data_IF_004711910195
#
_entry.id   IF_004711910195
#
_cell.length_a   1.000
_cell.length_b   1.000
_cell.length_c   1.000
_cell.angle_alpha   90.00
_cell.angle_beta   90.00
_cell.angle_gamma   90.00
#
_symmetry.space_group_name_H-M   'P 1'
#
loop_
_entity.id
_entity.type
_entity.pdbx_description
1 polymer ?
#
# COMPACT_ATOMS: atom_id res chain seq x y z
N UNK A 1 -9.47 7.88 20.54
CA UNK A 1 -8.05 7.84 21.17
C UNK A 1 -6.96 8.04 20.42
N UNK A 2 -6.58 9.35 21.31
CA UNK A 2 -5.08 9.50 20.46
C UNK A 2 -4.38 8.54 20.32
N UNK A 3 -3.06 7.83 19.33
CA UNK A 3 -2.59 7.18 20.30
C UNK A 3 -1.18 7.97 20.77
N UNK A 4 -0.24 7.12 21.56
CA UNK A 4 0.75 7.91 22.18
C UNK A 4 2.04 8.42 21.49
N UNK A 5 2.20 9.23 21.95
CA UNK A 5 3.25 9.76 20.99
C UNK A 5 4.68 8.55 21.08
N UNK A 6 5.16 8.77 19.93
CA UNK A 6 6.28 7.70 19.68
C UNK A 6 7.48 8.13 20.54
N UNK A 7 8.00 7.09 20.83
CA UNK A 7 9.68 7.28 21.03
C UNK A 7 10.58 7.80 20.06
N UNK A 8 11.56 8.53 20.29
CA UNK A 8 12.43 9.12 19.54
C UNK A 8 13.21 7.51 19.08
N UNK A 9 13.47 7.29 17.13
CA UNK A 9 13.61 6.23 16.70
C UNK A 9 12.51 5.69 16.87
N UNK A 10 11.46 5.21 17.37
CA UNK A 10 10.54 4.14 17.00
C UNK A 10 9.64 4.15 15.63
N UNK A 11 8.94 3.27 15.45
CA UNK A 11 8.08 3.08 14.64
C UNK A 11 6.66 2.93 14.66
N UNK A 12 5.76 3.30 14.10
CA UNK A 12 4.15 2.50 14.44
C UNK A 12 3.53 1.72 13.07
N UNK A 13 3.33 1.04 13.25
CA UNK A 13 2.47 0.72 11.89
C UNK A 13 1.07 0.17 12.52
N UNK A 14 0.15 0.56 11.78
CA UNK A 14 -1.38 0.54 11.89
C UNK A 14 -2.08 0.26 10.43
N UNK A 15 -2.70 -1.36 10.63
CA UNK A 15 -3.68 -1.41 9.93
C UNK A 15 -4.90 -1.15 10.28
N UNK A 16 -5.51 -0.75 8.75
CA UNK A 16 -6.46 0.19 8.69
C UNK A 16 -7.66 -0.67 8.25
N UNK A 17 -7.42 -1.74 7.61
CA UNK A 17 -8.06 -2.85 6.87
C UNK A 17 -7.02 -4.05 6.37
N UNK A 18 -7.57 -5.06 5.86
CA UNK A 18 -7.09 -6.43 5.53
C UNK A 18 -6.36 -7.35 6.27
N UNK A 19 -6.62 -6.89 7.55
CA UNK A 19 -6.32 -8.23 8.54
C UNK A 19 -7.33 -8.85 8.92
N UNK A 20 -7.45 -10.40 8.58
CA UNK A 20 -8.72 -11.30 8.62
C UNK A 20 -9.49 -10.86 7.87
N UNK A 21 -9.25 -10.26 6.73
CA UNK A 21 -10.19 -10.19 5.42
C UNK A 21 -9.64 -10.17 4.57
N UNK A 22 -10.04 -10.38 3.18
CA UNK A 22 -9.70 -10.33 2.04
C UNK A 22 -10.18 -8.93 1.32
N UNK A 23 -9.82 -7.81 1.59
CA UNK A 23 -10.28 -6.48 0.77
C UNK A 23 -9.85 -5.37 1.54
N UNK A 24 -9.94 -4.23 1.34
CA UNK A 24 -9.92 -2.83 2.61
C UNK A 24 -8.61 -2.78 2.54
N UNK A 25 -7.26 -3.39 1.69
CA UNK A 25 -6.25 -3.02 2.53
C UNK A 25 -5.61 -2.12 2.26
N UNK A 26 -5.27 -1.76 3.46
CA UNK A 26 -4.51 -0.66 3.59
C UNK A 26 -3.95 -0.45 5.27
N UNK A 27 -2.07 0.10 4.79
CA UNK A 27 -1.41 -0.03 6.18
C UNK A 27 -0.73 1.53 6.31
N UNK A 28 -0.92 1.96 7.14
CA UNK A 28 -0.34 3.41 7.91
C UNK A 28 1.22 3.23 8.60
N UNK A 29 1.96 3.40 8.25
CA UNK A 29 3.58 3.43 8.76
C UNK A 29 3.53 5.25 9.02
N UNK A 30 3.98 4.84 10.38
CA UNK A 30 4.25 6.86 11.10
C UNK A 30 5.94 6.41 11.56
N UNK A 31 6.44 7.52 11.35
CA UNK A 31 7.67 7.47 11.42
C UNK A 31 8.13 9.32 12.00
N UNK A 32 8.59 9.64 13.35
CA UNK A 32 9.11 11.42 13.19
C UNK A 32 8.05 11.97 13.03
N UNK A 33 6.81 11.70 13.32
CA UNK A 33 5.43 12.69 12.72
C UNK A 33 4.72 12.76 11.46
N UNK A 34 5.36 11.80 10.93
CA UNK A 34 5.26 11.44 9.52
C UNK A 34 4.25 10.27 8.84
N UNK A 35 3.21 10.05 8.54
CA UNK A 35 2.37 9.14 7.99
C UNK A 35 3.09 8.36 6.12
N UNK A 36 3.46 7.41 5.92
CA UNK A 36 3.37 6.81 4.57
C UNK A 36 2.13 5.97 4.61
N UNK A 37 1.25 5.70 3.35
CA UNK A 37 0.23 5.20 3.65
C UNK A 37 0.52 3.78 2.54
N UNK A 38 0.47 2.94 2.63
CA UNK A 38 0.56 1.71 1.97
C UNK A 38 -0.70 0.75 1.50
N UNK A 39 -1.30 1.00 0.42
CA UNK A 39 -2.56 0.54 -0.51
C UNK A 39 -4.25 1.43 0.34
N UNK A 40 -4.90 1.40 -0.44
CA UNK A 40 -6.28 1.97 -0.22
C UNK A 40 -7.48 1.40 -0.68
N UNK A 41 -7.64 0.21 -0.39
CA UNK A 41 -8.49 -0.77 -1.30
C UNK A 41 -10.18 -0.90 -0.31
N UNK A 42 -10.71 -1.10 -1.35
CA UNK A 42 -12.16 -1.26 -1.10
C UNK A 42 -12.98 -3.17 -0.87
N UNK A 43 -13.75 -2.98 0.32
CA UNK A 43 -14.39 -4.82 0.64
C UNK A 43 -15.60 -4.65 0.29
N UNK A 44 -15.81 -5.21 -0.78
CA UNK A 44 -17.35 -5.56 -1.17
C UNK A 44 -17.90 -6.10 -0.36
N UNK A 45 -19.45 -6.09 0.16
CA UNK A 45 -20.41 -6.52 1.36
C UNK A 45 -20.97 -7.89 0.61
N UNK A 46 -20.59 -8.72 1.83
CA UNK A 46 -21.94 -10.04 1.68
C UNK A 46 -23.04 -9.56 2.06
N UNK A 47 -23.99 -10.63 1.11
CA UNK A 47 -25.48 -10.59 1.74
C UNK A 47 -25.54 -10.46 2.93
N UNK A 48 -25.08 -9.86 3.38
CA UNK A 48 -25.90 -9.99 5.33
C UNK A 48 -25.47 -8.15 5.29
N UNK A 49 -24.89 -8.08 4.83
CA UNK A 49 -24.91 -6.50 4.42
C UNK A 49 -26.19 -5.68 3.79
N UNK A 50 -27.51 -5.55 3.49
CA UNK A 50 -27.81 -5.06 2.63
C UNK A 50 -28.57 -3.68 2.57
N UNK A 51 -27.60 -2.97 1.42
CA UNK A 51 -28.21 -1.70 1.21
C UNK A 51 -26.23 -0.76 1.36
N UNK A 52 -25.54 -1.38 1.54
CA UNK A 52 -23.86 -1.56 1.45
C UNK A 52 -23.85 -1.81 0.31
N UNK A 53 -22.75 -0.40 -0.10
CA UNK A 53 -22.32 -0.76 -1.87
C UNK A 53 -20.50 -1.06 -1.32
N UNK A 54 -20.21 -0.52 -0.28
CA UNK A 54 -18.43 -0.53 -0.46
C UNK A 54 -18.27 -0.04 1.17
N UNK A 55 -17.32 -1.38 1.38
CA UNK A 55 -16.80 -1.21 2.83
C UNK A 55 -15.43 -0.59 2.61
N UNK A 56 -15.14 0.69 3.23
CA UNK A 56 -13.90 1.55 3.01
C UNK A 56 -12.73 1.19 4.42
N UNK A 57 -12.06 1.25 4.41
CA UNK A 57 -10.69 1.05 5.22
C UNK A 57 -10.70 2.24 6.47
N UNK A 58 -10.83 1.82 7.72
CA UNK A 58 -10.72 3.01 9.17
C UNK A 58 -10.09 4.25 8.61
N UNK A 59 -10.27 5.12 7.74
CA UNK A 59 -9.82 6.41 7.91
C UNK A 59 -10.06 7.60 8.87
N UNK A 60 -10.80 7.06 9.45
CA UNK A 60 -11.01 8.25 10.93
C UNK A 60 -9.99 7.92 11.48
N UNK A 61 -9.28 6.76 11.31
CA UNK A 61 -7.99 6.95 12.32
C UNK A 61 -6.93 7.63 12.24
N UNK A 62 -6.76 8.35 11.04
CA UNK A 62 -6.04 9.10 10.65
C UNK A 62 -6.37 10.40 9.99
N UNK A 63 -7.84 10.63 10.09
CA UNK A 63 -8.33 12.28 10.01
C UNK A 63 -7.95 13.21 10.14
N UNK A 64 -7.35 13.60 11.34
CA UNK A 64 -7.15 14.55 12.13
C UNK A 64 -5.21 14.62 11.31
N UNK A 65 -4.81 13.68 10.59
CA UNK A 65 -3.50 13.34 10.32
C UNK A 65 -2.97 13.27 9.09
N UNK A 66 -3.98 13.94 8.09
CA UNK A 66 -4.08 13.56 6.83
C UNK A 66 -2.98 14.64 6.18
N UNK A 67 -2.26 15.75 6.80
CA UNK A 67 -0.99 16.86 6.63
C UNK A 67 -0.01 16.47 6.95
N UNK A 68 0.01 15.44 8.04
CA UNK A 68 1.49 14.75 8.12
C UNK A 68 1.51 13.64 7.40
N UNK A 69 0.72 13.30 5.90
CA UNK A 69 0.90 12.04 5.09
C UNK A 69 1.89 12.33 4.11
N UNK A 70 2.62 12.01 3.74
CA UNK A 70 3.93 12.15 3.13
C UNK A 70 3.56 11.22 1.49
N UNK A 71 3.11 10.20 1.61
CA UNK A 71 2.76 9.83 0.36
C UNK A 71 1.68 8.35 0.61
N UNK A 72 0.94 7.87 -0.52
CA UNK A 72 0.51 7.10 -0.89
C UNK A 72 0.77 6.20 -1.53
N UNK A 73 1.58 4.82 -1.05
CA UNK A 73 2.18 3.70 -1.89
C UNK A 73 1.19 2.80 -2.64
N UNK A 74 1.21 2.49 -4.11
CA UNK A 74 0.05 1.82 -4.27
C UNK A 74 1.19 0.37 -4.83
N UNK A 75 0.39 -0.65 -3.97
CA UNK A 75 1.33 -2.07 -4.68
C UNK A 75 0.75 -2.60 -6.04
N UNK A 76 -0.58 -2.95 -6.20
CA UNK A 76 -0.98 -3.04 -7.52
C UNK A 76 -2.26 -2.67 -8.23
N UNK A 77 -3.24 -2.97 -8.75
CA UNK A 77 -4.21 -2.26 -9.28
C UNK A 77 -5.30 -3.14 -9.13
N UNK A 78 -5.78 -3.53 -8.16
CA UNK A 78 -6.55 -4.32 -7.75
C UNK A 78 -7.57 -3.59 -7.06
N UNK A 79 -9.21 -3.76 -7.08
CA UNK A 79 -10.09 -2.89 -6.30
C UNK A 79 -10.03 -3.00 -4.89
N UNK A 80 -9.52 -4.08 -4.09
CA UNK A 80 -9.34 -4.32 -2.94
C UNK A 80 -7.79 -3.70 -2.45
N UNK A 81 -7.04 -2.67 -3.35
CA UNK A 81 -5.93 -1.95 -3.18
C UNK A 81 -5.97 -0.62 -3.67
N UNK A 82 -6.97 -0.64 -4.60
CA UNK A 82 -6.94 0.77 -5.01
C UNK A 82 -8.25 1.27 -4.25
N UNK A 83 -9.39 1.17 -4.80
CA UNK A 83 -10.55 1.05 -4.55
C UNK A 83 -10.75 2.53 -3.51
N UNK A 84 -10.57 2.16 -2.76
CA UNK A 84 -10.93 3.15 -1.76
C UNK A 84 -10.27 4.62 -1.72
N UNK A 85 -8.98 4.74 -3.10
CA UNK A 85 -8.63 6.10 -3.03
C UNK A 85 -8.85 7.32 -3.50
N UNK A 86 -10.44 7.04 -4.50
CA UNK A 86 -10.93 8.56 -4.80
C UNK A 86 -11.67 9.19 -3.35
N UNK A 87 -12.17 8.12 -2.13
CA UNK A 87 -12.70 8.64 -0.91
C UNK A 87 -11.38 9.15 -0.05
N UNK A 88 -10.10 8.61 0.10
CA UNK A 88 -9.38 9.18 1.17
C UNK A 88 -9.09 10.70 0.17
N UNK A 89 -8.64 11.19 -1.18
CA UNK A 89 -8.67 11.95 -2.24
C UNK A 89 -9.56 13.49 -1.93
N UNK A 90 -11.34 13.00 -1.67
CA UNK A 90 -11.96 13.63 -1.04
C UNK A 90 -11.94 14.71 -0.05
N UNK A 91 -10.72 14.13 1.11
CA UNK A 91 -10.26 14.76 2.23
C UNK A 91 -9.46 15.20 2.03
N UNK A 92 -8.01 14.82 1.16
CA UNK A 92 -6.73 15.98 1.13
C UNK A 92 -6.32 15.00 -0.21
N UNK A 93 -6.66 15.92 -1.63
CA UNK A 93 -6.46 15.84 -2.87
C UNK A 93 -4.84 15.97 -3.50
N UNK A 94 -4.17 16.55 -2.40
CA UNK A 94 -2.51 16.96 -2.27
C UNK A 94 -1.73 15.47 -1.91
N UNK A 95 -2.22 14.17 -1.33
CA UNK A 95 -1.84 13.41 -1.03
C UNK A 95 -1.05 12.52 -2.69
N UNK A 96 0.95 12.59 -2.54
CA UNK A 96 1.07 11.58 -4.04
C UNK A 96 0.65 11.01 -3.77
N UNK A 97 0.40 10.23 -5.27
CA UNK A 97 -0.02 8.55 -4.98
C UNK A 97 1.39 8.21 -6.09
N UNK A 98 1.51 7.20 -5.39
CA UNK A 98 3.19 6.26 -5.69
C UNK A 98 2.81 4.93 -6.24
N UNK A 99 2.86 4.62 -7.72
CA UNK A 99 2.74 3.48 -8.24
C UNK A 99 3.38 2.77 -9.50
N UNK A 100 3.01 1.73 -10.31
CA UNK A 100 3.37 0.96 -10.95
C UNK A 100 2.78 2.03 -12.57
N UNK A 101 3.13 1.87 -13.22
CA UNK A 101 2.44 2.41 -14.73
C UNK A 101 0.95 2.04 -15.00
N UNK A 102 0.58 0.91 -14.96
CA UNK A 102 -0.59 0.10 -14.73
C UNK A 102 -1.10 0.27 -13.80
N UNK A 103 -0.58 0.15 -12.35
CA UNK A 103 -1.73 0.74 -11.22
C UNK A 103 -2.30 2.04 -11.28
N UNK A 104 -1.40 2.99 -11.62
CA UNK A 104 -1.66 4.49 -11.67
C UNK A 104 -2.80 4.50 -13.19
N UNK A 105 -2.33 3.93 -14.35
CA UNK A 105 -3.19 4.02 -14.82
C UNK A 105 -4.71 3.67 -14.69
N UNK A 106 -5.07 2.51 -14.12
CA UNK A 106 -6.12 2.23 -13.66
C UNK A 106 -7.18 2.59 -12.91
N UNK A 107 -6.27 3.65 -11.79
CA UNK A 107 -6.27 4.54 -10.81
C UNK A 107 -7.03 5.73 -11.31
N UNK A 108 -6.19 6.36 -12.53
CA UNK A 108 -6.45 7.35 -13.04
C UNK A 108 -8.31 7.72 -13.76
N UNK A 109 -8.80 6.67 -13.89
CA UNK A 109 -9.85 6.16 -14.45
C UNK A 109 -11.03 6.49 -13.28
N UNK A 110 -10.43 5.83 -12.23
CA UNK A 110 -11.69 5.95 -10.84
C UNK A 110 -11.42 7.51 -10.35
N UNK A 111 -10.09 7.85 -10.16
CA UNK A 111 -9.98 9.64 -10.07
C UNK A 111 -11.30 10.45 -11.53
N UNK A 112 -11.07 10.06 -12.52
CA UNK A 112 -11.85 10.62 -13.49
C UNK A 112 -13.48 10.63 -13.16
N UNK A 113 -13.74 9.42 -12.54
CA UNK A 113 -15.13 9.05 -12.25
C UNK A 113 -15.95 9.81 -10.71
N UNK A 114 -14.73 9.81 -9.93
CA UNK A 114 -15.04 10.57 -9.03
C UNK A 114 -14.54 12.52 -9.03
N UNK A 115 -14.49 12.95 -10.32
CA UNK A 115 -13.87 14.27 -10.61
C UNK A 115 -13.15 14.92 -9.88
N UNK A 116 -11.91 13.69 -9.01
CA UNK A 116 -10.21 14.32 -8.89
C UNK A 116 -9.33 14.66 -10.64
N UNK A 117 -9.19 15.92 -10.31
CA UNK A 117 -7.89 16.24 -10.94
C UNK A 117 -6.93 16.90 -10.65
N UNK A 118 -5.82 16.98 -11.40
CA UNK A 118 -4.79 17.02 -10.91
C UNK A 118 -4.01 16.59 -9.99
N UNK A 119 -4.38 15.52 -9.25
CA UNK A 119 -3.73 14.64 -8.23
C UNK A 119 -2.36 14.34 -8.53
N UNK A 120 -1.45 14.53 -7.45
CA UNK A 120 0.03 14.56 -8.00
C UNK A 120 0.27 13.17 -7.73
N UNK A 121 1.31 12.54 -8.75
CA UNK A 121 1.59 11.01 -9.38
C UNK A 121 3.17 10.90 -9.36
N UNK A 122 3.41 10.01 -9.41
CA UNK A 122 5.09 9.39 -9.45
C UNK A 122 5.01 7.67 -9.91
N UNK A 123 5.08 7.62 -11.12
CA UNK A 123 5.06 6.15 -11.52
C UNK A 123 7.04 5.77 -10.79
N UNK A 124 6.84 4.51 -10.66
CA UNK A 124 7.76 3.49 -10.27
C UNK A 124 8.10 2.20 -10.79
N UNK A 125 8.67 1.71 -10.65
CA UNK A 125 9.04 0.22 -11.45
C UNK A 125 10.17 -0.32 -10.41
N UNK A 126 10.41 -2.02 -10.72
CA UNK A 126 10.87 -2.68 -10.16
C UNK A 126 12.48 -2.14 -10.32
N UNK A 127 12.92 -2.15 -8.21
CA UNK A 127 14.35 -1.78 -8.39
C UNK A 127 14.50 0.09 -8.19
N UNK A 128 13.24 0.46 -8.22
CA UNK A 128 13.31 1.78 -7.72
C UNK A 128 13.61 2.05 -6.62
N UNK A 129 14.55 3.51 -6.21
CA UNK A 129 14.10 3.38 -4.72
C UNK A 129 14.11 5.35 -4.37
N UNK A 130 13.28 5.46 -3.50
CA UNK A 130 12.86 7.09 -3.95
C UNK A 130 12.52 6.98 -1.80
N UNK A 131 12.88 8.88 -1.83
CA UNK A 131 12.24 9.15 -0.29
C UNK A 131 10.74 9.50 -0.80
N UNK A 132 10.05 9.19 -0.14
CA UNK A 132 8.68 9.90 -0.01
C UNK A 132 8.85 10.37 1.88
N UNK A 133 8.78 12.11 1.88
CA UNK A 133 9.07 12.58 3.18
C UNK A 133 10.62 11.62 3.72
N UNK A 134 10.11 11.20 5.01
CA UNK A 134 11.35 10.32 5.94
C UNK A 134 11.56 8.73 5.45
N UNK A 135 11.07 8.31 4.60
CA UNK A 135 10.59 7.13 4.27
C UNK A 135 11.67 6.92 2.60
N UNK A 136 12.64 5.99 3.05
CA UNK A 136 13.01 5.50 1.23
C UNK A 136 12.37 4.35 1.44
N UNK A 137 11.36 4.12 0.47
CA UNK A 137 11.31 3.55 -0.14
C UNK A 137 11.49 2.45 -1.61
N UNK A 138 11.70 1.36 -1.57
CA UNK A 138 12.10 0.62 -2.75
C UNK A 138 11.22 -0.48 -2.93
N UNK A 139 11.25 -0.52 -4.22
CA UNK A 139 9.66 -1.27 -5.24
C UNK A 139 10.56 -2.34 -5.73
N UNK A 140 10.02 -3.72 -5.20
CA UNK A 140 10.46 -4.62 -5.97
C UNK A 140 9.27 -5.52 -6.86
N UNK A 141 9.46 -5.86 -7.68
CA UNK A 141 8.58 -6.99 -8.51
C UNK A 141 8.63 -8.27 -8.19
N UNK A 142 7.05 -8.51 -8.05
CA UNK A 142 6.23 -9.58 -7.65
C UNK A 142 5.42 -10.07 -8.28
N UNK A 143 5.44 -11.51 -8.64
CA UNK A 143 4.26 -11.54 -9.38
C UNK A 143 3.14 -12.07 -8.48
N UNK A 144 1.88 -11.92 -10.11
CA UNK A 144 0.43 -11.58 -8.99
C UNK A 144 -0.79 -12.32 -10.23
N UNK A 145 -1.57 -12.14 -10.41
CA UNK A 145 -2.92 -12.18 -11.06
C UNK A 145 -2.66 -10.94 -12.13
N UNK A 146 -2.59 -9.56 -11.32
CA UNK A 146 -2.53 -8.83 -13.08
C UNK A 146 -1.06 -8.19 -13.00
N UNK A 147 -0.67 -7.83 -14.12
CA UNK A 147 0.94 -7.21 -13.98
C UNK A 147 1.21 -5.77 -13.39
N UNK A 148 2.74 -5.58 -13.29
CA UNK A 148 3.35 -4.57 -12.65
C UNK A 148 2.90 -4.53 -11.07
N UNK A 149 3.10 -5.67 -10.51
CA UNK A 149 2.87 -6.19 -9.11
C UNK A 149 4.13 -5.50 -8.46
N UNK A 150 4.07 -5.21 -7.36
CA UNK A 150 5.41 -4.52 -6.31
C UNK A 150 4.98 -4.77 -4.97
N UNK A 151 6.33 -5.29 -4.90
CA UNK A 151 6.11 -5.25 -3.16
C UNK A 151 7.01 -3.84 -2.72
N UNK A 152 6.92 -3.55 -1.53
CA UNK A 152 7.41 -2.30 -0.85
C UNK A 152 8.48 -2.52 0.25
N UNK A 153 10.01 -2.16 -0.05
CA UNK A 153 10.51 -2.43 1.27
C UNK A 153 10.58 -0.68 1.51
N UNK A 154 10.42 -0.54 3.04
CA UNK A 154 10.04 0.73 3.69
C UNK A 154 11.83 1.00 4.70
N UNK A 155 12.20 1.87 4.42
CA UNK A 155 13.40 2.04 5.32
C UNK A 155 13.16 3.50 6.00
N UNK A 156 13.58 3.05 6.96
CA UNK A 156 13.74 4.43 8.36
C UNK A 156 14.97 4.25 9.33
N UNK A 157 15.30 4.95 10.25
CA UNK A 157 16.40 4.91 11.15
C UNK A 157 16.19 4.18 12.09
N UNK A 158 14.72 3.79 12.39
CA UNK A 158 14.07 2.65 13.08
C UNK A 158 14.02 1.07 12.63
N UNK A 159 14.26 1.04 11.30
CA UNK A 159 14.43 -0.33 10.75
C UNK A 159 13.81 -0.29 9.39
N UNK A 160 13.81 -1.48 9.09
CA UNK A 160 12.95 -1.94 7.59
C UNK A 160 11.85 -3.26 7.70
N UNK A 161 11.06 -2.29 6.87
CA UNK A 161 9.35 -3.45 6.64
C UNK A 161 9.66 -3.59 5.45
N UNK A 162 9.19 -4.59 5.19
CA UNK A 162 8.67 -5.53 3.62
C UNK A 162 6.86 -5.60 3.89
N UNK A 163 6.51 -5.34 3.00
CA UNK A 163 5.48 -5.22 2.25
C UNK A 163 4.98 -6.16 1.16
N UNK A 164 4.84 -7.57 0.85
CA UNK A 164 5.02 -7.84 0.17
C UNK A 164 3.68 -7.31 -1.38
N UNK A 165 2.67 -6.80 -0.97
CA UNK A 165 1.60 -6.86 -1.65
C UNK A 165 1.03 -8.06 -1.74
N UNK A 166 -0.03 -8.53 -2.65
CA UNK A 166 -0.17 -9.69 -2.92
C UNK A 166 0.60 -10.15 -4.44
N UNK A 167 0.98 -11.78 -3.68
CA UNK A 167 2.41 -11.99 -4.94
C UNK A 167 1.58 -13.92 -4.16
N UNK A 168 2.35 -14.07 -5.44
CA UNK A 168 2.40 -15.82 -5.77
C UNK A 168 3.72 -16.49 -6.04
N UNK A 169 4.58 -17.46 -5.89
CA UNK A 169 5.59 -18.17 -6.08
C UNK A 169 5.20 -18.88 -7.34
N UNK A 170 5.26 -18.11 -8.83
CA UNK A 170 4.92 -18.69 -10.08
C UNK A 170 6.19 -18.96 -10.48
N UNK A 171 7.24 -19.94 -11.35
CA UNK A 171 8.25 -20.26 -11.94
C UNK A 171 7.99 -19.40 -13.41
N UNK A 172 7.28 -20.17 -13.71
CA UNK A 172 6.90 -19.68 -15.09
C UNK A 172 5.49 -18.92 -15.59
N UNK A 173 5.58 -17.54 -15.12
CA UNK A 173 4.26 -16.80 -15.16
C UNK A 173 4.05 -16.50 -16.88
N UNK A 174 2.77 -16.52 -17.37
CA UNK A 174 2.15 -16.53 -18.28
C UNK A 174 1.74 -14.42 -18.63
N UNK A 175 1.88 -14.05 -17.86
CA UNK A 175 2.14 -12.42 -17.70
C UNK A 175 3.32 -11.95 -16.93
N UNK A 176 3.94 -11.04 -17.04
CA UNK A 176 4.72 -10.47 -16.46
C UNK A 176 6.32 -11.44 -16.50
N UNK A 177 7.06 -10.74 -15.23
CA UNK A 177 8.31 -12.03 -14.80
C UNK A 177 8.01 -12.62 -13.68
N UNK A 178 8.86 -13.32 -13.25
CA UNK A 178 9.21 -14.23 -11.79
C UNK A 178 9.08 -12.97 -10.90
N UNK A 179 8.38 -13.31 -9.33
CA UNK A 179 9.02 -12.65 -8.34
C UNK A 179 10.51 -12.21 -8.26
N UNK A 180 11.26 -10.93 -7.65
CA UNK A 180 12.78 -11.19 -7.27
C UNK A 180 12.54 -11.27 -6.27
N UNK A 181 13.11 -13.17 -6.43
CA UNK A 181 13.14 -13.63 -4.88
C UNK A 181 15.07 -13.35 -4.31
N UNK A 182 15.66 -13.08 -5.43
CA UNK A 182 17.39 -12.42 -4.89
C UNK A 182 17.24 -11.47 -4.25
N UNK A 183 16.64 -10.41 -5.15
CA UNK A 183 16.22 -8.95 -4.17
C UNK A 183 15.67 -9.35 -2.84
N UNK A 184 14.43 -9.72 -2.56
CA UNK A 184 14.12 -10.29 -1.30
C UNK A 184 14.54 -11.05 -0.46
N UNK A 185 15.56 -12.45 -0.60
CA UNK A 185 16.85 -12.76 -0.18
C UNK A 185 17.70 -11.74 0.77
N UNK A 186 18.33 -11.06 -0.45
CA UNK A 186 19.19 -9.85 0.21
C UNK A 186 18.48 -8.52 1.17
N UNK A 187 17.33 -9.04 1.09
CA UNK A 187 16.54 -7.80 1.86
C UNK A 187 16.54 -8.37 3.22
N UNK A 188 16.21 -9.70 3.74
CA UNK A 188 16.48 -10.67 4.51
C UNK A 188 17.25 -10.66 5.17
N UNK A 189 18.73 -10.35 4.61
CA UNK A 189 20.12 -10.81 5.01
C UNK A 189 20.61 -8.97 5.65
N UNK A 190 19.68 -7.64 5.06
CA UNK A 190 19.77 -6.81 5.48
C UNK A 190 19.37 -6.55 7.05
N UNK A 191 18.43 -7.51 7.14
CA UNK A 191 17.54 -7.48 8.71
C UNK A 191 16.31 -6.79 8.55
N UNK A 192 14.94 -7.76 8.00
CA UNK A 192 13.81 -7.14 8.03
C UNK A 192 13.22 -7.22 9.57
N UNK A 193 12.82 -5.52 9.89
CA UNK A 193 12.15 -6.00 11.07
C UNK A 193 10.84 -6.43 10.95
N UNK A 194 9.87 -6.24 10.30
CA UNK A 194 8.42 -6.66 10.02
C UNK A 194 8.34 -7.20 8.63
N UNK A 195 7.59 -7.81 8.91
CA UNK A 195 7.17 -8.75 7.20
C UNK A 195 5.75 -8.37 7.07
N UNK A 196 4.75 -7.58 6.58
CA UNK A 196 3.61 -7.84 5.94
C UNK A 196 3.68 -8.56 4.80
N UNK A 197 3.34 -9.49 4.91
CA UNK A 197 2.95 -10.44 3.80
C UNK A 197 1.28 -10.86 3.66
N UNK A 198 0.89 -11.02 2.37
CA UNK A 198 -0.17 -11.82 1.62
C UNK A 198 -0.61 -13.09 2.07
N UNK A 199 -1.26 -13.62 2.99
CA UNK A 199 -1.24 -15.10 3.34
C UNK A 199 -2.79 -15.77 3.17
N UNK A 200 -3.22 -14.86 2.03
CA UNK A 200 -5.06 -15.57 1.43
C UNK A 200 -4.92 -16.98 1.41
N UNK A 201 -4.26 -17.98 0.94
CA UNK A 201 -4.48 -19.47 0.88
C UNK A 201 -3.07 -20.03 1.63
N UNK A 202 -2.90 -19.33 3.09
CA UNK A 202 -1.38 -20.12 4.44
C UNK A 202 -2.14 -21.04 4.77
N UNK A 203 -3.20 -21.78 4.68
CA UNK A 203 -3.98 -22.59 5.19
C UNK A 203 -4.82 -23.41 5.19
N UNK A 204 -4.19 -23.74 2.97
CA UNK A 204 -4.99 -24.80 1.99
C UNK A 204 -3.60 -25.56 1.49
#
# INVERSE_FOLDING_TARGET
>A
QIPPLLSPNAMRIVSLGGLGDVGRNMAVVEFDGQLLLIDCGVLFPEDDHPGVDLILPGFDAISERLDDVSGLVLTHGHEDHIGAVPYLLRQRPEIPLIGSKLTLALLAEKLREHRLRNVPQRVVSDGDKILVGKFECEFIAVNHSIPDSLAVAVRTPAGLILHTGDFKFDHTPIMGGPSDLTRIAELGREGVLLLFSDSTYADQ
#
